data_IF_412143948322
#
_entry.id   IF_412143948322
#
_cell.length_a   1.000
_cell.length_b   1.000
_cell.length_c   1.000
_cell.angle_alpha   90.00
_cell.angle_beta   90.00
_cell.angle_gamma   90.00
#
_symmetry.space_group_name_H-M   'P 1'
#
loop_
_entity.id
_entity.type
_entity.pdbx_description
1 polymer ?
#
# COMPACT_ATOMS: atom_id res chain seq x y z
N UNK A 1 -6.38 -41.14 -23.70
CA UNK A 1 -6.05 -41.96 -22.69
C UNK A 1 -5.15 -41.69 -22.08
N UNK A 2 -5.23 -41.07 -20.46
CA UNK A 2 -4.60 -40.95 -19.78
C UNK A 2 -5.49 -41.26 -18.31
N UNK A 3 -5.79 -42.35 -18.23
CA UNK A 3 -6.26 -42.48 -16.74
C UNK A 3 -4.92 -41.90 -15.72
N UNK A 4 -5.60 -41.67 -14.91
CA UNK A 4 -4.50 -41.01 -13.74
C UNK A 4 -3.81 -41.54 -13.05
N UNK A 5 -2.51 -42.16 -13.63
CA UNK A 5 -1.52 -43.29 -12.98
C UNK A 5 -1.23 -43.14 -11.70
N UNK A 6 -1.25 -42.32 -11.33
CA UNK A 6 -0.30 -42.11 -10.16
C UNK A 6 -1.50 -42.44 -8.76
N UNK A 7 -2.65 -43.05 -9.25
CA UNK A 7 -3.80 -43.96 -7.85
C UNK A 7 -3.48 -45.26 -8.65
N UNK A 8 -3.61 -45.70 -9.92
CA UNK A 8 -3.01 -47.30 -9.99
C UNK A 8 -1.09 -47.56 -9.13
N UNK A 9 -0.66 -46.87 -9.13
CA UNK A 9 0.59 -46.69 -8.50
C UNK A 9 0.59 -47.25 -6.62
N UNK A 10 -0.29 -46.27 -5.94
CA UNK A 10 -1.00 -46.94 -4.73
C UNK A 10 -1.13 -48.44 -4.22
N UNK A 11 -2.26 -48.77 -5.19
CA UNK A 11 -3.00 -50.21 -5.68
C UNK A 11 -1.76 -51.27 -6.31
N UNK A 12 -0.81 -50.70 -6.67
CA UNK A 12 0.24 -52.26 -7.50
C UNK A 12 1.20 -52.28 -6.07
N UNK A 13 0.97 -51.51 -5.09
CA UNK A 13 2.17 -52.39 -4.16
C UNK A 13 1.65 -52.76 -2.83
N UNK A 14 2.26 -53.68 -2.22
CA UNK A 14 1.57 -54.57 -0.52
C UNK A 14 2.24 -53.53 0.37
N UNK A 15 0.84 -53.29 0.91
CA UNK A 15 1.08 -52.22 2.26
C UNK A 15 2.61 -52.37 3.20
N UNK A 16 3.03 -53.52 3.33
CA UNK A 16 4.01 -53.46 3.71
C UNK A 16 5.02 -53.54 3.18
N UNK A 17 5.47 -53.10 2.52
CA UNK A 17 6.45 -52.22 1.41
C UNK A 17 6.51 -50.95 1.63
N UNK A 18 5.49 -50.13 1.52
CA UNK A 18 5.57 -48.89 1.99
C UNK A 18 6.12 -48.57 3.51
N UNK A 19 5.30 -49.69 4.78
CA UNK A 19 6.07 -49.58 5.85
C UNK A 19 7.36 -49.57 6.04
N UNK A 20 7.68 -50.53 5.56
CA UNK A 20 9.31 -51.32 5.26
C UNK A 20 10.43 -49.92 4.57
N UNK A 21 9.64 -49.06 3.89
CA UNK A 21 9.96 -47.88 3.25
C UNK A 21 10.20 -46.68 4.27
N UNK A 22 9.19 -46.37 4.72
CA UNK A 22 9.03 -45.43 5.67
C UNK A 22 9.61 -45.59 7.17
N UNK A 23 9.43 -46.69 7.14
CA UNK A 23 10.63 -47.20 8.28
C UNK A 23 12.24 -46.89 8.24
N UNK A 24 12.51 -47.02 6.91
CA UNK A 24 14.02 -46.68 6.81
C UNK A 24 14.45 -45.46 5.71
N UNK A 25 13.78 -44.55 5.86
CA UNK A 25 14.24 -42.86 5.26
C UNK A 25 14.39 -42.26 6.25
N UNK A 26 15.71 -41.77 5.96
CA UNK A 26 16.13 -40.34 6.89
C UNK A 26 16.05 -39.61 5.83
N UNK A 27 15.19 -38.48 6.33
CA UNK A 27 15.12 -37.01 5.78
C UNK A 27 15.04 -35.94 6.76
N UNK A 28 15.61 -34.84 6.18
CA UNK A 28 15.69 -34.14 6.92
C UNK A 28 14.62 -32.50 5.77
N UNK A 29 14.08 -31.89 6.70
CA UNK A 29 12.95 -31.09 5.70
C UNK A 29 13.74 -29.45 6.17
N UNK A 30 13.89 -28.85 5.80
CA UNK A 30 13.97 -27.44 6.15
C UNK A 30 13.33 -26.30 5.39
N UNK A 31 12.60 -24.93 5.82
CA UNK A 31 11.49 -24.16 5.76
C UNK A 31 12.21 -22.87 6.09
N UNK A 32 12.52 -22.10 4.95
CA UNK A 32 12.95 -20.50 5.61
C UNK A 32 11.46 -19.71 4.20
N UNK A 33 11.24 -18.99 5.79
CA UNK A 33 10.15 -17.81 5.31
C UNK A 33 10.37 -16.12 4.94
N UNK A 34 10.91 -15.30 4.42
CA UNK A 34 11.31 -14.55 4.51
C UNK A 34 10.18 -12.95 4.04
N UNK A 35 9.36 -12.60 4.62
CA UNK A 35 8.20 -11.67 4.39
C UNK A 35 8.74 -10.28 4.72
N UNK A 36 9.23 -9.39 4.06
CA UNK A 36 8.50 -7.84 4.16
C UNK A 36 8.34 -7.16 3.28
N UNK A 37 7.25 -6.01 4.13
CA UNK A 37 6.32 -5.27 3.70
C UNK A 37 5.71 -3.82 4.44
N UNK A 38 5.91 -2.88 3.56
CA UNK A 38 6.11 -1.48 3.86
C UNK A 38 4.54 -0.83 3.75
N UNK A 39 3.58 -0.46 4.64
CA UNK A 39 2.10 -0.42 4.61
C UNK A 39 2.80 1.20 4.44
N UNK A 40 2.62 1.86 3.56
CA UNK A 40 2.25 3.54 3.35
C UNK A 40 1.27 4.04 3.48
N UNK A 41 1.32 5.22 4.60
CA UNK A 41 0.16 6.29 4.81
C UNK A 41 0.00 7.52 3.54
N UNK A 42 -0.81 7.29 3.07
CA UNK A 42 -0.86 8.35 1.76
C UNK A 42 -2.05 9.35 2.49
N UNK A 43 -2.88 9.62 3.57
CA UNK A 43 -3.80 10.69 3.49
C UNK A 43 -3.39 11.80 4.14
N UNK A 44 -2.70 11.54 4.29
CA UNK A 44 -1.84 13.35 4.71
C UNK A 44 -1.35 13.90 3.54
N UNK A 45 -1.51 13.21 2.46
CA UNK A 45 -1.13 14.11 0.76
C UNK A 45 -2.93 14.31 0.70
N UNK A 46 -3.83 14.26 0.94
CA UNK A 46 -5.03 14.45 0.29
C UNK A 46 -5.43 15.57 1.09
N UNK A 47 -5.29 15.34 2.60
CA UNK A 47 -5.68 16.50 3.22
C UNK A 47 -4.88 17.36 3.17
N UNK A 48 -3.58 17.47 2.83
CA UNK A 48 -2.62 18.98 2.34
C UNK A 48 -3.19 19.19 0.79
N UNK A 49 -3.24 18.62 0.25
CA UNK A 49 -3.91 18.81 -0.96
C UNK A 49 -5.16 19.63 -1.61
N UNK A 50 -6.19 18.84 -0.89
CA UNK A 50 -7.47 20.04 0.03
C UNK A 50 -7.66 21.52 0.71
N UNK A 51 -6.76 21.11 1.68
CA UNK A 51 -6.42 22.19 2.44
C UNK A 51 -5.73 23.67 1.78
N UNK A 52 -4.90 23.56 0.94
CA UNK A 52 -3.80 24.44 0.31
C UNK A 52 -4.46 25.61 -0.85
N UNK A 53 -5.84 24.71 -1.22
CA UNK A 53 -6.46 26.48 -1.92
C UNK A 53 -7.22 27.43 -0.97
N UNK A 54 -7.67 26.87 0.36
CA UNK A 54 -8.11 27.70 1.23
C UNK A 54 -7.19 28.76 2.32
N UNK A 55 -5.30 28.35 2.19
CA UNK A 55 -4.63 28.87 2.92
C UNK A 55 -4.19 30.06 1.36
N UNK A 56 -4.34 29.64 0.62
CA UNK A 56 -3.79 30.71 -0.58
C UNK A 56 -5.19 31.75 -0.47
N UNK A 57 -6.59 31.72 -0.48
CA UNK A 57 -7.21 32.46 -0.70
C UNK A 57 -6.92 33.03 0.97
N UNK A 58 -6.76 32.81 1.66
CA UNK A 58 -6.43 33.61 2.95
C UNK A 58 -5.16 34.80 2.51
N UNK A 59 -4.03 34.33 2.12
CA UNK A 59 -3.25 34.91 1.92
C UNK A 59 -3.46 35.67 0.75
N UNK A 60 -4.15 35.85 0.20
CA UNK A 60 -5.00 36.73 -1.09
C UNK A 60 -6.11 37.79 -0.26
N UNK A 61 -6.45 37.36 0.28
CA UNK A 61 -7.34 38.05 1.76
C UNK A 61 -7.14 38.76 2.77
N UNK A 62 -5.44 38.78 2.93
CA UNK A 62 -5.13 39.05 4.25
C UNK A 62 -5.98 39.86 5.73
N UNK A 63 -6.25 39.51 6.75
CA UNK A 63 -6.96 40.30 8.07
C UNK A 63 -5.60 41.51 8.29
N UNK A 64 -6.13 43.15 8.05
CA UNK A 64 -5.54 44.25 8.04
C UNK A 64 -5.90 44.70 9.54
N UNK A 65 -5.59 45.35 10.19
CA UNK A 65 -5.58 46.23 11.09
C UNK A 65 -4.58 47.68 10.89
N UNK A 66 -5.66 48.78 10.86
CA UNK A 66 -5.38 50.09 10.78
C UNK A 66 -4.49 50.79 11.77
N UNK A 67 -2.84 51.11 12.15
CA UNK A 67 -2.31 51.56 12.95
C UNK A 67 -2.30 52.91 12.93
N UNK A 68 -2.47 54.05 13.52
CA UNK A 68 -2.37 55.49 13.22
C UNK A 68 -0.97 55.93 13.74
N UNK A 69 -0.13 56.03 13.13
CA UNK A 69 1.53 56.63 13.64
C UNK A 69 1.29 58.17 13.16
N UNK A 70 1.31 58.54 14.93
CA UNK A 70 1.15 59.79 15.11
C UNK A 70 2.63 60.79 15.08
N UNK A 71 3.11 61.57 14.07
CA UNK A 71 4.23 62.14 13.95
C UNK A 71 4.06 63.72 14.01
N UNK A 72 4.81 64.10 14.82
CA UNK A 72 4.96 66.17 14.88
C UNK A 72 5.76 66.09 12.95
N UNK A 73 5.37 66.86 11.86
CA UNK A 73 5.85 67.32 10.81
C UNK A 73 5.79 68.30 10.64
N UNK A 74 6.97 68.99 10.11
CA UNK A 74 6.54 70.68 9.15
C UNK A 74 5.13 70.47 8.25
N UNK A 75 4.67 71.40 8.69
CA UNK A 75 3.20 71.63 7.69
C UNK A 75 3.19 71.36 6.47
N UNK A 76 4.42 72.06 5.72
CA UNK A 76 4.24 71.55 4.28
C UNK A 76 4.75 70.20 4.35
N UNK A 77 5.57 69.21 4.83
CA UNK A 77 5.31 67.59 4.46
C UNK A 77 3.70 66.70 5.28
N UNK A 78 2.97 67.40 5.98
CA UNK A 78 1.55 67.27 6.16
C UNK A 78 0.99 66.91 5.01
N UNK A 79 -0.07 65.93 4.82
CA UNK A 79 -0.05 65.22 3.68
C UNK A 79 -1.60 65.20 3.50
N UNK A 80 -1.92 65.22 5.34
CA UNK A 80 -3.63 65.23 5.70
C UNK A 80 -4.06 65.85 6.82
N UNK A 81 -4.52 67.25 7.30
CA UNK A 81 -5.33 67.39 8.54
C UNK A 81 -6.10 67.21 9.23
N UNK A 82 -6.10 66.22 9.80
CA UNK A 82 -7.31 65.59 10.77
C UNK A 82 -8.15 66.82 11.94
N UNK A 83 -8.77 66.66 12.58
CA UNK A 83 -9.53 67.78 13.61
C UNK A 83 -8.60 67.19 14.90
N UNK A 84 -7.97 65.85 15.19
CA UNK A 84 -7.43 66.00 16.28
C UNK A 84 -5.80 66.40 15.87
N UNK A 85 -5.43 66.82 14.74
CA UNK A 85 -4.46 67.55 14.44
C UNK A 85 -4.56 68.82 14.77
N UNK A 86 -5.72 69.39 14.69
CA UNK A 86 -6.22 70.82 15.18
C UNK A 86 -6.09 70.79 16.45
N UNK A 87 -6.67 69.90 17.05
CA UNK A 87 -6.82 69.85 18.44
C UNK A 87 -5.59 69.41 19.05
N UNK A 88 -4.53 68.98 18.45
CA UNK A 88 -3.40 68.73 19.25
C UNK A 88 -2.84 70.68 18.72
N UNK A 89 -2.70 71.07 17.73
CA UNK A 89 -2.06 72.57 17.58
C UNK A 89 -3.15 73.08 18.38
N UNK A 90 -3.98 73.26 18.75
CA UNK A 90 -4.77 74.34 19.74
C UNK A 90 -3.94 74.19 20.95
N UNK A 91 -4.03 73.01 21.58
CA UNK A 91 -3.01 72.49 22.79
C UNK A 91 -1.30 72.66 22.97
N UNK A 92 -1.49 72.64 21.84
CA UNK A 92 0.67 73.17 22.36
C UNK A 92 0.90 74.16 20.80
N UNK A 93 0.81 75.59 21.45
CA UNK A 93 1.23 76.93 20.59
C UNK A 93 2.64 76.78 20.65
N UNK A 94 3.34 76.15 21.19
CA UNK A 94 4.91 76.25 20.49
C UNK A 94 5.22 75.80 19.47
N UNK A 95 3.97 75.05 18.63
CA UNK A 95 4.04 74.49 17.18
C UNK A 95 3.43 76.20 16.36
N UNK A 96 2.84 77.16 16.59
CA UNK A 96 2.70 78.17 15.87
C UNK A 96 3.34 79.16 15.30
N UNK A 97 3.96 79.34 13.99
CA UNK A 97 5.22 80.59 13.85
C UNK A 97 4.20 81.69 13.57
N UNK A 98 2.82 82.42 13.09
CA UNK A 98 2.42 83.39 13.22
C UNK A 98 0.79 83.37 13.74
N UNK A 99 0.49 84.82 14.25
CA UNK A 99 -1.25 84.60 14.55
C UNK A 99 -1.33 85.85 14.08
N UNK A 100 -2.79 86.39 12.92
CA UNK A 100 -2.74 87.26 12.90
C UNK A 100 -3.81 88.05 13.99
N UNK A 101 -3.69 88.80 14.57
CA UNK A 101 -4.51 89.56 15.74
C UNK A 101 -5.98 89.94 15.44
N UNK A 102 -5.92 90.74 13.71
CA UNK A 102 -6.72 91.11 12.77
C UNK A 102 -8.66 90.25 12.02
N UNK A 103 -7.24 89.30 11.81
CA UNK A 103 -8.03 87.86 11.26
C UNK A 103 -8.72 86.54 12.26
N UNK A 104 -7.80 86.59 12.87
CA UNK A 104 -7.58 85.09 13.87
C UNK A 104 -6.98 84.01 12.78
N UNK A 105 -6.48 84.49 11.60
CA UNK A 105 -5.53 83.01 11.56
C UNK A 105 -4.54 82.90 12.37
N UNK A 106 -4.29 81.83 11.84
CA UNK A 106 -2.91 80.66 12.68
C UNK A 106 -2.31 80.52 11.65
N UNK A 107 -1.06 80.43 11.40
CA UNK A 107 -0.18 79.64 11.01
C UNK A 107 0.97 78.86 11.43
N UNK A 108 0.45 77.58 11.58
CA UNK A 108 1.37 76.79 12.03
C UNK A 108 2.93 76.38 11.63
N UNK A 109 4.16 76.16 12.20
CA UNK A 109 5.54 75.60 11.96
C UNK A 109 5.34 73.94 11.66
N UNK A 110 4.66 73.54 12.93
CA UNK A 110 4.61 71.82 12.52
C UNK A 110 3.27 71.70 13.20
N UNK A 111 3.40 70.09 12.58
CA UNK A 111 1.55 69.62 12.80
C UNK A 111 1.65 68.21 13.11
N UNK A 112 0.30 67.92 14.01
CA UNK A 112 0.57 66.40 14.05
C UNK A 112 0.26 66.23 12.53
N UNK A 113 1.11 65.17 12.08
CA UNK A 113 0.40 64.15 11.50
C UNK A 113 -0.22 62.63 11.19
N UNK A 114 -0.94 62.02 11.03
CA UNK A 114 -1.65 60.82 11.93
C UNK A 114 -1.41 60.24 10.19
N UNK A 115 -0.69 59.54 10.05
CA UNK A 115 -0.38 58.07 8.90
C UNK A 115 -1.41 56.54 9.48
N UNK A 116 -2.18 56.14 8.43
CA UNK A 116 -2.97 54.91 8.64
C UNK A 116 -2.10 54.36 8.11
N UNK A 117 -1.01 53.39 9.11
CA UNK A 117 -0.40 52.45 8.46
C UNK A 117 -1.37 51.04 8.00
N UNK A 118 -1.43 49.92 7.39
CA UNK A 118 -2.02 48.92 7.55
C UNK A 118 -1.13 48.13 8.04
N UNK A 119 -1.30 47.39 9.14
CA UNK A 119 -0.31 46.40 9.72
C UNK A 119 -1.22 45.17 9.16
N UNK A 120 -0.35 43.99 8.99
CA UNK A 120 -0.49 43.04 8.58
C UNK A 120 0.04 41.41 9.95
N UNK A 121 0.35 42.31 10.97
CA UNK A 121 0.45 41.48 12.34
C UNK A 121 -0.69 40.98 13.15
N UNK A 122 -1.17 40.54 12.72
CA UNK A 122 -2.57 39.68 12.90
C UNK A 122 -2.29 38.29 14.06
N UNK A 123 -2.75 38.09 14.87
CA UNK A 123 -2.70 36.65 15.11
C UNK A 123 -3.28 35.59 14.20
N UNK A 124 -4.22 35.96 13.45
CA UNK A 124 -4.85 35.42 12.15
C UNK A 124 -3.57 34.75 11.11
N UNK A 125 -3.00 35.92 10.87
CA UNK A 125 -2.38 35.95 9.98
C UNK A 125 -0.47 35.32 10.62
N UNK A 126 -0.19 35.44 11.74
CA UNK A 126 0.41 34.73 12.49
C UNK A 126 0.87 33.31 12.74
N UNK A 127 -0.64 32.55 12.34
CA UNK A 127 -1.54 31.60 12.89
C UNK A 127 -0.68 30.47 11.01
N UNK A 128 -1.13 31.21 10.43
CA UNK A 128 -0.71 30.68 8.72
C UNK A 128 0.53 30.75 8.64
N UNK A 129 1.09 31.49 8.91
CA UNK A 129 2.71 31.70 8.66
C UNK A 129 3.10 30.55 9.23
N UNK A 130 2.74 30.49 10.79
CA UNK A 130 3.51 29.38 11.48
C UNK A 130 2.91 27.82 10.81
N UNK A 131 1.44 27.82 10.12
CA UNK A 131 1.01 26.24 9.69
C UNK A 131 1.56 26.09 8.37
N UNK A 132 2.07 27.20 7.38
CA UNK A 132 2.99 27.26 6.32
C UNK A 132 4.57 26.36 6.63
N UNK A 133 4.83 26.86 7.89
CA UNK A 133 6.36 26.70 8.13
C UNK A 133 6.09 25.19 8.42
N UNK A 134 5.60 24.90 9.85
CA UNK A 134 6.02 23.40 9.61
C UNK A 134 5.04 22.52 8.87
N UNK A 135 4.16 22.80 7.60
CA UNK A 135 3.91 21.86 6.46
C UNK A 135 5.44 21.48 5.71
N UNK A 136 5.88 22.94 5.49
CA UNK A 136 7.22 22.18 5.17
C UNK A 136 7.99 21.55 5.85
N UNK A 137 7.93 21.16 6.90
CA UNK A 137 8.39 20.50 7.98
C UNK A 137 7.87 19.11 7.81
N UNK A 138 7.28 19.37 7.72
CA UNK A 138 6.16 17.77 7.67
C UNK A 138 6.45 16.93 6.11
N UNK A 139 6.43 18.03 5.72
CA UNK A 139 6.53 17.30 4.24
C UNK A 139 7.88 16.55 4.25
N UNK A 140 9.06 17.65 4.48
CA UNK A 140 10.28 17.45 4.47
C UNK A 140 10.71 16.24 5.21
N UNK A 141 10.00 15.51 6.37
CA UNK A 141 10.20 14.70 7.40
C UNK A 141 9.70 13.68 6.69
N UNK A 142 8.21 13.92 5.95
CA UNK A 142 7.47 12.19 5.61
C UNK A 142 8.29 11.99 3.95
N UNK A 143 9.21 12.78 3.05
CA UNK A 143 9.71 12.83 1.85
C UNK A 143 11.01 11.80 2.09
N UNK A 144 11.42 12.51 3.25
CA UNK A 144 12.86 11.32 3.94
C UNK A 144 12.63 9.99 3.89
N UNK A 145 11.33 9.89 4.52
CA UNK A 145 10.63 8.79 4.89
C UNK A 145 10.21 8.13 4.14
N UNK A 146 9.55 8.47 2.99
CA UNK A 146 9.36 7.73 1.65
C UNK A 146 10.27 7.55 0.71
N UNK A 147 11.75 8.13 0.98
CA UNK A 147 12.57 7.18 -0.06
C UNK A 147 13.32 6.34 1.04
N UNK A 148 13.47 6.72 2.28
CA UNK A 148 14.00 5.30 3.08
C UNK A 148 13.19 4.29 2.89
N UNK A 149 12.06 4.13 2.86
CA UNK A 149 10.93 3.36 2.47
C UNK A 149 11.23 2.60 1.00
N UNK A 150 11.78 3.76 0.17
CA UNK A 150 11.87 3.13 -1.58
C UNK A 150 12.74 1.73 -1.11
N UNK A 151 13.85 2.08 -0.65
CA UNK A 151 15.36 1.63 -0.68
C UNK A 151 14.39 -0.11 0.02
N UNK A 152 13.73 -0.43 0.31
CA UNK A 152 13.22 -1.48 1.02
C UNK A 152 12.31 -1.85 -0.14
N UNK A 153 12.43 -3.05 -0.38
CA UNK A 153 12.19 -3.43 -1.74
C UNK A 153 11.32 -5.00 -0.35
N UNK A 154 10.06 -4.91 -1.19
CA UNK A 154 8.71 -5.90 -0.37
C UNK A 154 9.86 -7.37 -0.98
N UNK A 155 9.08 -7.87 -0.21
CA UNK A 155 10.16 -9.51 -0.12
C UNK A 155 9.03 -10.76 0.43
N UNK A 156 8.35 -11.58 -0.38
CA UNK A 156 8.52 -12.94 -0.04
C UNK A 156 8.84 -13.99 -0.29
N UNK A 157 9.79 -14.47 0.15
CA UNK A 157 10.91 -15.62 -0.58
C UNK A 157 10.13 -16.25 0.70
N UNK A 158 9.95 -18.11 -0.52
CA UNK A 158 9.96 -18.68 0.52
C UNK A 158 10.92 -19.93 -0.11
N UNK A 159 11.65 -20.96 0.46
CA UNK A 159 12.43 -21.88 0.29
C UNK A 159 12.23 -23.15 1.25
N UNK A 160 11.69 -24.37 0.65
CA UNK A 160 11.94 -25.27 1.10
C UNK A 160 12.58 -26.46 -0.08
N UNK A 161 13.77 -26.98 1.24
CA UNK A 161 14.59 -27.92 0.95
C UNK A 161 14.42 -29.16 1.78
N UNK A 162 14.52 -30.54 0.92
CA UNK A 162 13.90 -31.49 1.69
C UNK A 162 15.05 -32.73 1.11
N UNK A 163 15.77 -33.27 1.77
CA UNK A 163 16.80 -34.08 1.49
C UNK A 163 16.51 -35.97 1.98
N UNK A 164 16.04 -37.01 1.46
CA UNK A 164 15.61 -38.00 1.53
C UNK A 164 16.66 -38.83 1.27
N UNK A 165 17.06 -40.08 2.37
CA UNK A 165 17.79 -40.84 1.77
C UNK A 165 17.18 -42.48 2.13
N UNK A 166 16.98 -43.42 1.32
CA UNK A 166 16.38 -44.98 1.87
C UNK A 166 17.00 -45.66 1.44
N UNK A 167 17.88 -46.76 2.43
CA UNK A 167 18.02 -48.43 1.73
C UNK A 167 16.93 -49.51 1.35
N UNK A 168 16.23 -49.40 0.75
CA UNK A 168 15.22 -50.42 0.50
C UNK A 168 15.93 -51.55 -0.73
N UNK A 169 15.31 -52.43 -0.10
CA UNK A 169 15.65 -54.39 -0.68
C UNK A 169 16.81 -54.36 -1.92
N UNK A 170 18.08 -53.69 -1.47
CA UNK A 170 19.53 -53.39 -2.23
C UNK A 170 19.91 -52.32 -3.12
N UNK A 171 18.66 -51.23 -3.11
CA UNK A 171 19.10 -50.18 -3.94
C UNK A 171 19.24 -49.30 -2.68
N UNK A 172 19.85 -48.27 -3.18
CA UNK A 172 20.10 -47.16 -2.40
C UNK A 172 19.28 -46.07 -3.54
N UNK A 173 18.20 -45.02 -2.39
CA UNK A 173 17.31 -44.18 -3.11
C UNK A 173 17.62 -42.93 -2.47
N UNK A 174 17.50 -41.73 -3.63
CA UNK A 174 18.03 -40.45 -2.56
C UNK A 174 17.07 -39.42 -3.68
N UNK A 175 16.36 -38.76 -2.69
CA UNK A 175 15.69 -37.59 -3.09
C UNK A 175 16.19 -36.20 -2.65
N UNK A 176 16.39 -35.21 -3.71
CA UNK A 176 16.70 -33.81 -3.01
C UNK A 176 16.16 -32.78 -4.12
N UNK A 177 15.00 -32.68 -3.02
CA UNK A 177 14.10 -31.30 -3.68
C UNK A 177 14.43 -30.06 -2.99
N UNK A 178 14.57 -28.85 -4.25
CA UNK A 178 15.34 -27.82 -3.77
C UNK A 178 13.64 -26.40 -4.18
N UNK A 179 12.89 -25.92 -3.65
CA UNK A 179 11.70 -25.33 -4.13
C UNK A 179 12.01 -23.75 -3.31
N UNK A 180 11.56 -22.82 -4.22
CA UNK A 180 12.09 -21.74 -3.92
C UNK A 180 10.88 -20.97 -4.51
N UNK A 181 10.13 -19.92 -4.06
CA UNK A 181 9.57 -19.12 -4.59
C UNK A 181 9.71 -17.64 -4.34
N UNK A 182 10.00 -16.81 -5.09
CA UNK A 182 10.33 -15.44 -4.67
C UNK A 182 9.04 -14.52 -5.36
N UNK A 183 8.89 -13.46 -4.64
CA UNK A 183 8.04 -12.26 -5.28
C UNK A 183 8.30 -11.67 -6.44
N UNK A 184 7.87 -12.07 -7.75
CA UNK A 184 8.08 -11.17 -8.51
C UNK A 184 7.06 -10.01 -8.63
N UNK A 185 7.74 -9.18 -8.10
CA UNK A 185 6.58 -7.86 -8.32
C UNK A 185 6.80 -7.08 -9.42
N UNK A 186 6.73 -7.87 -10.58
CA UNK A 186 6.42 -6.30 -12.06
C UNK A 186 7.24 -4.89 -11.40
N UNK A 187 8.27 -4.36 -10.88
CA UNK A 187 9.11 -3.74 -10.95
C UNK A 187 8.05 -2.18 -11.53
N UNK A 188 7.26 -2.21 -13.35
CA UNK A 188 6.40 -1.92 -13.74
C UNK A 188 5.45 -1.01 -13.12
N UNK A 189 4.82 -1.75 -12.56
CA UNK A 189 3.26 -1.26 -12.16
C UNK A 189 3.74 -1.05 -10.57
N UNK A 190 4.71 -1.14 -10.05
CA UNK A 190 4.84 -0.83 -8.64
C UNK A 190 5.64 0.67 -8.82
N UNK A 191 6.40 0.91 -9.88
CA UNK A 191 7.18 2.12 -10.04
C UNK A 191 6.76 3.21 -10.54
N UNK A 192 5.65 2.46 -11.04
CA UNK A 192 3.78 3.63 -11.66
C UNK A 192 3.39 4.09 -10.03
N UNK A 193 3.06 3.71 -9.57
CA UNK A 193 2.27 4.11 -8.38
C UNK A 193 3.00 4.36 -7.34
N UNK A 194 4.41 4.32 -7.18
CA UNK A 194 5.40 4.81 -5.88
C UNK A 194 6.12 6.28 -6.86
N UNK A 195 5.76 6.63 -8.18
CA UNK A 195 6.74 7.57 -8.75
C UNK A 195 5.63 8.58 -8.79
N UNK A 196 3.80 7.93 -8.81
CA UNK A 196 2.91 9.05 -8.87
C UNK A 196 2.49 9.47 -7.03
N UNK A 197 3.43 8.97 -5.71
CA UNK A 197 3.39 9.22 -4.85
C UNK A 197 4.17 10.31 -4.69
N UNK A 198 5.65 9.95 -4.98
CA UNK A 198 6.53 11.09 -5.01
C UNK A 198 6.10 12.10 -5.96
N UNK A 199 5.53 12.38 -7.12
CA UNK A 199 5.49 13.27 -8.12
C UNK A 199 4.10 14.31 -7.36
N UNK A 200 3.47 13.88 -6.54
CA UNK A 200 2.40 14.28 -5.78
C UNK A 200 3.00 14.77 -4.35
N UNK A 201 4.01 14.76 -3.95
CA UNK A 201 4.75 14.81 -2.59
C UNK A 201 5.52 16.16 -3.21
N UNK A 202 6.23 16.56 -4.55
CA UNK A 202 6.91 17.26 -5.53
C UNK A 202 5.84 18.52 -5.67
N UNK A 203 4.51 17.87 -6.82
CA UNK A 203 3.75 18.68 -7.07
C UNK A 203 3.52 19.96 -5.66
N UNK A 204 3.04 19.30 -4.36
CA UNK A 204 2.65 19.97 -3.38
C UNK A 204 3.64 20.41 -2.20
N UNK A 205 4.73 20.31 -2.48
CA UNK A 205 6.03 21.22 -2.10
C UNK A 205 6.12 22.67 -3.04
N UNK A 206 5.84 22.47 -4.55
CA UNK A 206 5.73 23.74 -5.12
C UNK A 206 4.89 24.39 -5.05
N UNK A 207 3.72 24.18 -4.59
CA UNK A 207 2.21 24.93 -3.97
C UNK A 207 2.40 25.76 -2.95
N UNK A 208 3.42 24.51 -1.84
CA UNK A 208 3.67 25.53 -0.74
C UNK A 208 4.74 26.64 -0.88
N UNK A 209 5.80 26.38 -1.35
CA UNK A 209 7.02 27.25 -1.92
C UNK A 209 5.98 28.84 -3.10
N UNK A 210 5.27 28.16 -3.94
CA UNK A 210 4.46 29.25 -4.37
C UNK A 210 3.31 30.01 -3.41
N UNK A 211 2.78 29.69 -1.98
CA UNK A 211 2.61 30.36 -0.71
C UNK A 211 3.22 31.04 -0.17
N UNK A 212 4.73 30.60 -0.27
CA UNK A 212 5.77 31.14 0.26
C UNK A 212 6.07 32.89 -0.30
N UNK A 213 5.49 32.97 -1.56
CA UNK A 213 6.28 34.21 -2.20
C UNK A 213 5.04 34.80 -2.07
N UNK A 214 4.02 34.92 -1.43
CA UNK A 214 2.70 35.67 -1.08
C UNK A 214 3.43 37.42 -0.25
N UNK A 215 3.10 38.40 -0.74
CA UNK A 215 3.82 39.28 0.12
C UNK A 215 3.38 39.72 1.37
N UNK A 216 2.14 39.00 1.87
CA UNK A 216 1.91 39.08 2.91
C UNK A 216 2.76 38.08 3.80
N UNK A 217 2.89 36.89 3.52
CA UNK A 217 3.89 36.12 3.79
C UNK A 217 5.58 36.55 4.23
N UNK A 218 5.79 37.54 3.27
CA UNK A 218 7.59 38.11 3.20
C UNK A 218 7.15 39.21 3.75
N UNK A 219 6.05 40.06 4.27
CA UNK A 219 6.22 41.21 5.34
C UNK A 219 6.24 40.78 6.74
N UNK A 220 5.77 39.57 7.04
CA UNK A 220 5.40 38.65 8.46
C UNK A 220 7.10 38.21 8.41
N UNK A 221 7.76 37.30 7.56
CA UNK A 221 9.34 36.89 7.76
C UNK A 221 10.04 37.57 7.84
N UNK A 222 10.07 39.00 7.27
CA UNK A 222 11.11 40.31 7.56
C UNK A 222 10.67 40.69 9.06
N UNK A 223 9.79 40.34 9.75
CA UNK A 223 9.11 40.68 10.81
C UNK A 223 9.64 39.91 11.93
N UNK A 224 10.34 39.14 11.83
CA UNK A 224 10.68 37.78 12.43
C UNK A 224 9.61 37.62 13.79
N UNK A 225 8.50 37.63 13.21
CA UNK A 225 7.58 37.22 14.32
C UNK A 225 7.36 35.78 15.39
N UNK A 226 7.11 35.84 16.34
CA UNK A 226 6.82 34.85 17.40
C UNK A 226 5.55 33.60 16.34
N UNK A 227 5.85 32.71 16.78
CA UNK A 227 5.24 31.33 16.04
C UNK A 227 4.46 30.93 17.35
N UNK A 228 3.29 31.03 16.82
CA UNK A 228 2.32 30.20 17.24
C UNK A 228 2.02 28.69 18.13
N UNK A 229 2.10 28.82 19.35
CA UNK A 229 1.73 27.43 20.21
C UNK A 229 0.92 26.97 19.94
N UNK A 230 0.45 25.92 20.13
CA UNK A 230 -0.56 24.78 20.67
C UNK A 230 -1.12 25.55 22.39
N UNK A 231 -2.45 25.64 22.84
CA UNK A 231 -3.33 25.28 21.46
C UNK A 231 -4.12 27.07 20.65
N UNK A 232 -4.40 26.31 19.61
CA UNK A 232 -4.81 27.71 19.24
C UNK A 232 -5.87 28.42 19.35
N UNK A 233 -5.85 30.13 19.56
CA UNK A 233 -7.31 30.61 20.15
C UNK A 233 -7.79 30.83 19.07
N UNK A 234 -9.35 30.36 19.23
CA UNK A 234 -10.64 30.22 18.74
C UNK A 234 -11.15 32.17 18.59
N UNK A 235 -10.20 32.77 17.88
CA UNK A 235 -10.34 34.17 17.50
C UNK A 235 -12.16 34.03 16.60
N UNK A 236 -12.69 35.57 16.77
CA UNK A 236 -14.21 35.03 15.74
C UNK A 236 -14.14 34.62 14.24
N UNK A 237 -12.56 35.14 13.92
CA UNK A 237 -12.49 35.22 12.18
C UNK A 237 -11.92 33.22 11.95
N UNK A 238 -11.20 33.32 13.11
CA UNK A 238 -10.98 31.59 12.76
C UNK A 238 -11.84 30.60 13.10
N UNK A 239 -12.76 31.01 13.63
CA UNK A 239 -14.75 30.39 13.80
C UNK A 239 -15.60 30.57 12.89
N UNK A 240 -15.36 31.57 12.51
CA UNK A 240 -16.42 31.72 11.17
C UNK A 240 -15.88 31.71 10.11
N UNK A 241 -14.82 31.87 9.70
CA UNK A 241 -14.40 31.82 8.32
C UNK A 241 -13.79 30.45 8.24
N UNK A 242 -14.75 30.00 6.79
CA UNK A 242 -14.49 28.61 6.14
C UNK A 242 -13.66 28.24 5.92
N UNK A 243 -12.22 29.24 5.58
CA UNK A 243 -10.68 29.16 5.30
C UNK A 243 -9.48 28.70 6.17
N UNK A 244 -10.38 29.63 7.50
CA UNK A 244 -10.15 29.61 8.79
C UNK A 244 -9.88 27.88 9.11
N UNK A 245 -10.96 27.59 9.29
CA UNK A 245 -11.49 26.10 9.79
C UNK A 245 -10.96 24.85 9.08
N UNK A 246 -10.94 24.84 7.68
CA UNK A 246 -9.96 24.09 7.23
C UNK A 246 -8.05 24.33 7.64
N UNK A 247 -7.74 25.44 7.84
CA UNK A 247 -6.37 25.68 8.22
C UNK A 247 -6.29 25.21 9.88
N UNK A 248 -7.30 25.09 10.48
CA UNK A 248 -7.12 24.64 12.26
C UNK A 248 -7.26 22.78 11.92
N UNK A 249 -8.26 22.54 11.26
CA UNK A 249 -8.10 21.17 10.75
C UNK A 249 -7.29 20.42 10.19
N UNK A 250 -6.09 21.11 9.32
CA UNK A 250 -5.09 21.16 9.09
C UNK A 250 -3.41 20.92 10.56
N UNK A 251 -4.14 21.84 11.01
CA UNK A 251 -2.88 21.94 12.10
C UNK A 251 -3.05 20.85 13.25
N UNK A 252 -4.16 20.69 13.47
CA UNK A 252 -4.30 19.40 14.42
C UNK A 252 -4.10 18.17 13.70
N UNK A 253 -4.65 17.55 12.86
CA UNK A 253 -3.84 16.54 11.79
C UNK A 253 -2.60 16.82 12.03
N UNK A 254 -2.00 17.56 11.85
CA UNK A 254 -0.31 17.75 11.80
C UNK A 254 0.38 17.35 13.08
N UNK A 255 -0.62 17.96 14.05
CA UNK A 255 0.35 17.69 15.54
C UNK A 255 -0.04 16.34 15.85
N UNK A 256 -1.08 15.58 15.42
CA UNK A 256 -1.25 14.19 15.72
C UNK A 256 -1.03 13.15 14.81
N UNK A 257 -0.21 13.34 13.79
CA UNK A 257 0.69 12.71 12.79
C UNK A 257 1.64 13.16 12.55
N UNK A 258 2.67 13.83 13.55
CA UNK A 258 4.20 14.05 13.34
C UNK A 258 4.76 12.83 13.94
N UNK A 259 3.88 11.63 14.11
CA UNK A 259 4.47 10.12 14.10
C UNK A 259 4.20 9.16 12.84
N UNK A 260 5.14 8.87 12.74
CA UNK A 260 5.07 8.13 11.25
C UNK A 260 4.17 6.90 11.49
N UNK A 261 3.11 6.57 11.01
CA UNK A 261 2.04 5.38 11.30
C UNK A 261 2.33 4.38 10.59
N UNK A 262 3.64 4.95 8.82
CA UNK A 262 3.73 3.73 8.25
C UNK A 262 4.09 2.53 9.56
N UNK A 263 3.78 1.30 8.68
CA UNK A 263 4.02 0.03 9.38
C UNK A 263 5.42 -0.54 8.45
N UNK A 264 6.18 -1.17 8.98
CA UNK A 264 7.15 -1.75 8.30
C UNK A 264 7.08 -3.12 9.18
N UNK A 265 6.71 -4.54 8.25
CA UNK A 265 6.56 -5.04 8.88
C UNK A 265 7.52 -6.42 8.07
N UNK A 266 8.74 -7.06 8.57
CA UNK A 266 9.71 -8.21 8.87
C UNK A 266 9.24 -9.07 9.85
N UNK A 267 9.55 -10.45 8.75
CA UNK A 267 9.15 -11.26 9.28
C UNK A 267 9.98 -12.17 9.00
N UNK A 268 11.09 -13.09 9.79
CA UNK A 268 11.81 -14.28 8.90
C UNK A 268 11.44 -15.44 9.96
N UNK A 269 10.60 -16.62 9.09
CA UNK A 269 10.77 -17.60 10.07
C UNK A 269 11.69 -18.70 9.32
N UNK A 270 11.98 -19.72 9.85
CA UNK A 270 12.87 -20.74 9.94
C UNK A 270 12.34 -21.77 10.51
N UNK A 271 12.46 -23.06 9.82
CA UNK A 271 11.72 -23.80 10.22
C UNK A 271 12.36 -25.18 9.71
N UNK A 272 13.12 -26.19 11.17
CA UNK A 272 14.32 -27.09 10.96
C UNK A 272 13.21 -28.41 11.30
N UNK A 273 13.08 -29.54 10.29
CA UNK A 273 12.21 -30.83 10.56
C UNK A 273 11.50 -30.83 11.91
N UNK A 274 10.58 -30.12 11.34
CA UNK A 274 9.33 -30.21 12.33
C UNK A 274 8.77 -32.04 11.78
N UNK A 275 7.98 -32.42 12.82
CA UNK A 275 7.60 -33.80 12.43
C UNK A 275 6.36 -33.74 11.54
N UNK A 276 5.08 -33.20 11.38
CA UNK A 276 3.83 -33.18 10.83
C UNK A 276 4.71 -33.17 9.12
N UNK A 277 5.73 -31.90 8.79
CA UNK A 277 6.36 -31.79 7.43
C UNK A 277 6.63 -32.77 7.16
N UNK A 278 8.16 -33.19 7.99
CA UNK A 278 8.77 -34.38 7.37
C UNK A 278 7.65 -35.79 6.79
N UNK A 279 6.36 -35.96 7.94
CA UNK A 279 5.46 -36.95 7.49
C UNK A 279 4.95 -36.82 6.16
N UNK A 280 4.87 -35.45 5.80
CA UNK A 280 3.94 -34.91 4.49
C UNK A 280 5.29 -34.85 3.19
N UNK A 281 6.80 -34.94 3.33
CA UNK A 281 7.75 -35.02 2.81
C UNK A 281 8.07 -36.29 2.25
N UNK A 282 8.19 -37.30 3.56
CA UNK A 282 8.63 -38.50 3.41
C UNK A 282 7.59 -39.04 2.51
N UNK A 283 5.66 -38.78 2.49
CA UNK A 283 5.05 -39.91 1.88
C UNK A 283 4.91 -39.07 0.43
N UNK A 284 5.31 -37.81 0.37
CA UNK A 284 5.46 -37.48 -1.01
C UNK A 284 6.46 -38.20 -1.75
N UNK A 285 8.53 -38.32 -0.85
CA UNK A 285 9.23 -39.08 -1.42
C UNK A 285 8.94 -40.74 -1.71
N UNK A 286 7.92 -41.41 -0.69
CA UNK A 286 7.30 -42.44 -1.47
C UNK A 286 6.79 -42.67 -2.42
N UNK A 287 5.87 -41.66 -2.62
CA UNK A 287 4.89 -41.52 -4.27
C UNK A 287 6.15 -41.51 -5.62
N UNK A 288 7.28 -40.24 -5.46
CA UNK A 288 8.28 -40.27 -6.29
C UNK A 288 8.78 -41.78 -6.66
N UNK A 289 8.91 -42.66 -5.49
CA UNK A 289 9.72 -43.91 -5.59
C UNK A 289 8.73 -45.01 -6.29
N UNK A 290 7.28 -44.87 -5.93
CA UNK A 290 7.17 -45.59 -6.55
C UNK A 290 6.79 -45.42 -7.93
N UNK A 291 6.93 -44.30 -8.31
CA UNK A 291 6.65 -43.64 -9.72
C UNK A 291 7.72 -43.84 -10.73
N UNK A 292 8.93 -44.15 -10.11
CA UNK A 292 10.47 -44.74 -10.50
C UNK A 292 10.07 -46.38 -10.83
N UNK A 293 9.69 -46.96 -9.93
CA UNK A 293 9.81 -48.31 -9.75
C UNK A 293 8.44 -49.13 -10.74
N UNK A 294 7.52 -47.88 -10.95
CA UNK A 294 6.59 -48.45 -12.29
C UNK A 294 6.97 -48.39 -13.65
N UNK A 295 8.12 -48.23 -13.95
CA UNK A 295 9.00 -48.28 -15.21
C UNK A 295 9.11 -49.73 -15.19
N UNK A 296 9.97 -50.39 -14.15
CA UNK A 296 10.26 -52.13 -14.31
C UNK A 296 9.31 -52.68 -14.51
N UNK A 297 9.85 -53.08 -15.36
CA UNK A 297 8.37 -54.10 -16.25
C UNK A 297 8.08 -55.41 -15.66
N UNK A 298 8.50 -55.97 -14.70
CA UNK A 298 8.90 -56.83 -14.24
C UNK A 298 7.47 -57.00 -13.11
N UNK A 299 6.84 -56.30 -12.95
CA UNK A 299 5.31 -56.36 -11.94
C UNK A 299 4.04 -55.88 -12.55
N UNK A 300 4.18 -57.30 -13.53
CA UNK A 300 2.43 -57.41 -14.18
C UNK A 300 2.54 -59.17 -13.66
N UNK A 301 2.21 -58.98 -12.32
CA UNK A 301 1.30 -60.11 -11.98
C UNK A 301 -0.25 -60.14 -11.36
N UNK A 302 -1.14 -60.29 -12.25
CA UNK A 302 -2.66 -60.67 -11.82
C UNK A 302 -3.77 -59.41 -11.95
N UNK A 303 -4.74 -59.39 -12.67
CA UNK A 303 -5.71 -58.80 -12.44
C UNK A 303 -6.51 -58.70 -11.22
N UNK A 304 -6.56 -59.82 -10.70
CA UNK A 304 -7.30 -60.22 -9.14
C UNK A 304 -6.66 -59.57 -7.97
N UNK A 305 -5.35 -59.39 -7.89
CA UNK A 305 -4.53 -58.70 -6.79
C UNK A 305 -5.11 -56.89 -7.01
N UNK A 306 -4.49 -56.61 -8.39
CA UNK A 306 -5.08 -55.02 -8.82
C UNK A 306 -6.46 -54.57 -8.45
N UNK A 307 -7.44 -55.89 -8.12
CA UNK A 307 -8.50 -55.26 -7.87
C UNK A 307 -9.15 -55.13 -6.58
N UNK A 308 -8.90 -55.71 -5.35
CA UNK A 308 -8.59 -55.75 -4.10
C UNK A 308 -7.55 -55.02 -3.83
N UNK A 309 -6.33 -54.59 -4.29
CA UNK A 309 -5.87 -53.21 -3.78
C UNK A 309 -6.34 -51.98 -4.31
N UNK A 310 -7.39 -51.94 -5.61
CA UNK A 310 -7.71 -50.61 -5.93
C UNK A 310 -8.70 -50.30 -4.76
N UNK A 311 -9.78 -51.14 -4.11
CA UNK A 311 -10.75 -51.45 -3.00
C UNK A 311 -10.08 -51.00 -1.84
N UNK A 312 -8.61 -51.35 -1.64
CA UNK A 312 -8.34 -51.35 0.02
C UNK A 312 -7.84 -49.62 0.01
N UNK A 313 -6.83 -49.42 -1.42
CA UNK A 313 -6.43 -47.86 -1.39
C UNK A 313 -7.38 -46.86 -1.23
N UNK A 314 -8.41 -47.26 -2.16
CA UNK A 314 -9.98 -45.94 -1.85
C UNK A 314 -10.77 -45.85 -0.87
N UNK A 315 -10.25 -47.44 0.18
CA UNK A 315 -10.72 -47.00 1.64
C UNK A 315 -9.83 -46.54 2.65
N UNK A 316 -8.34 -46.57 2.43
CA UNK A 316 -7.48 -45.57 2.72
C UNK A 316 -7.30 -44.23 2.47
N UNK A 317 -7.61 -43.68 1.82
CA UNK A 317 -8.02 -42.45 0.82
C UNK A 317 -9.61 -42.10 1.58
N UNK A 318 -10.39 -42.50 1.26
CA UNK A 318 -11.57 -42.10 2.57
C UNK A 318 -11.11 -42.63 4.07
N UNK A 319 -10.90 -42.84 4.27
CA UNK A 319 -9.76 -42.48 6.10
C UNK A 319 -9.26 -41.81 5.99
N UNK A 320 -8.67 -41.08 4.96
CA UNK A 320 -7.30 -40.05 4.97
C UNK A 320 -8.18 -38.87 5.23
N UNK A 321 -9.29 -38.48 3.93
CA UNK A 321 -10.04 -37.40 3.94
C UNK A 321 -10.98 -37.35 4.73
N UNK A 322 -11.36 -38.39 5.61
CA UNK A 322 -12.42 -38.37 6.90
C UNK A 322 -11.46 -37.85 8.41
N UNK A 323 -9.84 -38.64 8.33
CA UNK A 323 -8.99 -37.85 9.58
C UNK A 323 -8.98 -36.68 9.25
N UNK A 324 -8.65 -35.75 8.31
CA UNK A 324 -8.46 -34.52 7.56
C UNK A 324 -9.20 -33.54 7.49
N UNK A 325 -10.70 -34.14 7.99
CA UNK A 325 -12.08 -33.39 8.08
C UNK A 325 -12.89 -33.48 8.95
N UNK A 326 -12.53 -33.94 10.63
CA UNK A 326 -13.22 -34.85 11.68
C UNK A 326 -14.69 -33.64 11.56
N UNK A 327 -15.02 -32.97 11.20
CA UNK A 327 -16.09 -32.51 11.10
C UNK A 327 -17.41 -32.65 10.12
N UNK A 328 -17.04 -33.15 9.01
CA UNK A 328 -17.33 -33.63 7.67
C UNK A 328 -18.78 -34.46 8.32
N UNK A 329 -19.76 -34.27 7.82
CA UNK A 329 -20.85 -34.84 7.63
C UNK A 329 -21.02 -35.72 6.36
N UNK A 330 -21.58 -37.65 7.11
CA UNK A 330 -21.50 -38.35 5.85
C UNK A 330 -22.60 -38.03 4.68
N UNK A 331 -23.43 -37.14 5.04
CA UNK A 331 -24.15 -36.25 3.78
C UNK A 331 -23.43 -35.58 2.63
N UNK A 332 -22.45 -34.48 3.38
CA UNK A 332 -21.40 -33.59 2.70
C UNK A 332 -20.66 -34.51 2.14
N UNK A 333 -20.00 -35.46 2.68
CA UNK A 333 -19.02 -36.70 1.80
C UNK A 333 -19.44 -36.77 0.83
N UNK A 334 -20.68 -37.12 0.70
CA UNK A 334 -21.74 -38.42 -0.34
C UNK A 334 -22.24 -37.21 -1.59
N UNK A 335 -22.59 -35.88 -0.93
CA UNK A 335 -22.55 -35.03 -1.94
C UNK A 335 -21.19 -34.28 -2.92
N UNK A 336 -20.30 -34.00 -2.36
CA UNK A 336 -18.75 -34.02 -2.47
C UNK A 336 -18.49 -34.85 -3.94
N UNK A 337 -18.32 -36.27 -3.52
CA UNK A 337 -17.64 -37.37 -4.10
C UNK A 337 -18.75 -37.27 -5.42
N UNK A 338 -20.34 -36.99 -4.98
CA UNK A 338 -20.98 -37.40 -6.20
C UNK A 338 -20.69 -35.97 -7.20
N UNK A 339 -20.70 -34.81 -6.62
CA UNK A 339 -20.54 -33.83 -7.85
C UNK A 339 -19.22 -34.10 -8.30
N UNK A 340 -17.88 -34.27 -8.05
CA UNK A 340 -16.71 -35.11 -8.78
C UNK A 340 -17.21 -35.84 -9.41
N UNK A 341 -17.33 -36.98 -9.08
CA UNK A 341 -18.10 -38.28 -9.89
C UNK A 341 -18.90 -37.14 -11.25
N UNK A 342 -19.77 -36.67 -11.03
CA UNK A 342 -20.41 -36.14 -12.08
C UNK A 342 -19.54 -35.17 -13.06
N UNK A 343 -18.63 -34.79 -12.55
CA UNK A 343 -17.59 -33.15 -13.19
C UNK A 343 -16.68 -34.57 -14.08
N UNK A 344 -16.06 -36.00 -13.16
CA UNK A 344 -14.82 -37.00 -14.16
C UNK A 344 -16.12 -37.29 -15.21
N UNK A 345 -17.36 -38.41 -14.89
CA UNK A 345 -17.68 -38.72 -15.98
C UNK A 345 -18.03 -38.14 -16.90
N UNK A 346 -18.18 -37.06 -16.87
CA UNK A 346 -18.73 -35.63 -18.03
C UNK A 346 -17.61 -35.21 -18.97
N UNK A 347 -16.67 -34.44 -17.92
CA UNK A 347 -15.37 -35.12 -18.85
C UNK A 347 -14.99 -36.03 -19.55
N UNK A 348 -15.29 -37.13 -19.31
CA UNK A 348 -14.79 -38.32 -20.00
C UNK A 348 -15.38 -38.65 -21.42
N UNK A 349 -17.06 -38.42 -21.40
CA UNK A 349 -17.91 -37.90 -21.96
C UNK A 349 -17.54 -36.97 -23.25
N UNK A 350 -17.28 -36.20 -22.64
CA UNK A 350 -16.63 -35.03 -23.45
C UNK A 350 -15.53 -35.48 -24.32
N UNK A 351 -14.47 -36.43 -23.90
CA UNK A 351 -13.59 -36.59 -24.64
C UNK A 351 -13.45 -37.71 -25.47
N UNK A 352 -14.90 -38.27 -25.33
CA UNK A 352 -15.41 -39.53 -25.96
C UNK A 352 -15.98 -38.70 -27.12
N UNK A 353 -16.79 -37.96 -27.09
CA UNK A 353 -17.64 -36.91 -28.25
C UNK A 353 -16.77 -36.43 -29.04
N UNK A 354 -15.61 -35.87 -28.76
CA UNK A 354 -14.70 -35.40 -29.31
C UNK A 354 -13.98 -36.22 -30.21
N UNK A 355 -13.10 -37.44 -29.96
CA UNK A 355 -12.58 -38.80 -31.03
C UNK A 355 -13.83 -38.95 -31.75
N UNK A 356 -15.14 -39.18 -31.19
CA UNK A 356 -15.59 -39.44 -32.07
C UNK A 356 -16.11 -38.64 -32.94
N UNK A 357 -16.01 -37.48 -33.11
CA UNK A 357 -15.84 -36.28 -34.01
C UNK A 357 -14.65 -36.62 -34.77
N UNK A 358 -13.98 -36.40 -34.53
CA UNK A 358 -12.52 -36.55 -35.33
C UNK A 358 -12.22 -37.77 -35.69
N UNK A 359 -12.73 -39.05 -35.40
CA UNK A 359 -12.90 -40.30 -36.48
C UNK A 359 -14.08 -39.60 -37.47
N UNK A 360 -15.21 -39.21 -37.43
CA UNK A 360 -16.31 -39.16 -38.48
C UNK A 360 -15.45 -38.07 -39.36
N UNK A 361 -14.88 -36.87 -39.03
CA UNK A 361 -14.09 -36.01 -39.76
C UNK A 361 -13.46 -36.78 -41.07
N UNK A 362 -12.40 -37.77 -40.46
CA UNK A 362 -11.64 -38.92 -41.06
C UNK A 362 -12.07 -39.62 -41.92
N UNK A 363 -13.45 -40.01 -41.60
CA UNK A 363 -13.57 -41.01 -42.52
C UNK A 363 -14.71 -40.19 -43.29
N UNK A 364 -15.17 -39.36 -43.18
CA UNK A 364 -16.09 -38.11 -44.17
C UNK A 364 -14.94 -37.95 -45.31
N UNK A 365 -13.41 -37.29 -44.84
CA UNK A 365 -12.75 -36.99 -45.90
C UNK A 365 -12.22 -38.20 -46.37
N UNK A 366 -12.22 -39.45 -45.74
CA UNK A 366 -12.11 -40.57 -46.96
C UNK A 366 -13.01 -41.06 -47.91
N UNK A 367 -14.23 -41.07 -47.47
CA UNK A 367 -15.48 -40.66 -48.22
C UNK A 367 -15.39 -40.09 -49.59
N UNK A 368 -15.53 -38.72 -49.45
CA UNK A 368 -15.00 -37.79 -50.60
C UNK A 368 -13.85 -37.68 -51.27
N UNK A 369 -12.82 -38.60 -50.93
CA UNK A 369 -11.03 -38.79 -51.66
C UNK A 369 -11.76 -39.93 -52.60
N UNK A 370 -12.74 -40.95 -51.80
CA UNK A 370 -13.40 -42.22 -52.56
C UNK A 370 -14.35 -41.35 -53.84
N UNK A 371 -15.21 -40.65 -53.39
CA UNK A 371 -16.27 -40.03 -54.35
C UNK A 371 -15.60 -39.29 -55.55
N UNK A 372 -14.42 -38.70 -55.36
CA UNK A 372 -13.75 -38.09 -56.03
C UNK A 372 -12.82 -39.04 -57.55
N UNK A 373 -12.32 -40.05 -56.96
CA UNK A 373 -11.98 -41.10 -57.76
C UNK A 373 -12.69 -41.69 -58.64
N UNK A 374 -14.39 -41.82 -58.09
CA UNK A 374 -15.45 -42.32 -58.94
C UNK A 374 -16.10 -41.50 -60.07
N UNK A 375 -15.33 -40.27 -60.46
CA UNK A 375 -15.95 -39.49 -61.70
C UNK A 375 -14.67 -38.88 -62.40
N UNK A 376 -13.84 -40.10 -62.37
CA UNK A 376 -12.96 -40.15 -63.91
C UNK A 376 -13.34 -41.07 -64.94
#
# INVERSE_FOLDING_TARGET
MEELKIFDLYEKFNTKTAEEFMDKIDSTVDIKAEYEKVIEDTEWIEIMEETVPYIDNILRNPNRFIVNEEEIVKIELARKITVESIKHLSKNTNLIQDYDKKTGDVRPSKILNINKEENYDTYENRFIYTLIQNMKFFINKKKKAVEERQKISEKNNKELSYTGNSNYSKEKVEISIKLSTSLNSDKNNKQNNKENVLERIEKLERKITDLTCAEVYKIIDKKHITLVTSPIKKTNVILKNVNFQYAVRLWNFLQTNLDDKSKHINQKEEHSNKEELKKLADETFLLNYLILNSIDKDAIENEETQRELKSQSMTQMIERIVDLNSELSPKELKELIADKYLVVKYRNIATIGEIQRIFKEHIEEYMRKIGEKNKC
#
